data_IF_423495252915
#
_entry.id   IF_423495252915
#
_cell.length_a   1.000
_cell.length_b   1.000
_cell.length_c   1.000
_cell.angle_alpha   90.00
_cell.angle_beta   90.00
_cell.angle_gamma   90.00
#
_symmetry.space_group_name_H-M   'P 1'
#
loop_
_entity.id
_entity.type
_entity.pdbx_description
1 polymer ?
#
# COMPACT_ATOMS: atom_id res chain seq x y z
N UNK A 1 57.78 -9.00 13.38
CA UNK A 1 56.81 -10.73 13.65
C UNK A 1 56.02 -9.99 14.47
N UNK A 2 54.30 -10.19 13.77
CA UNK A 2 53.26 -9.87 14.55
C UNK A 2 52.29 -10.51 13.55
N UNK A 3 51.89 -11.66 13.49
CA UNK A 3 50.88 -12.66 12.69
C UNK A 3 49.38 -11.74 12.26
N UNK A 4 48.92 -11.51 11.39
CA UNK A 4 47.68 -11.66 11.11
C UNK A 4 47.31 -12.48 10.02
N UNK A 5 46.56 -13.58 10.86
CA UNK A 5 45.45 -13.88 9.67
C UNK A 5 44.38 -13.58 9.55
N UNK A 6 44.10 -13.40 8.54
CA UNK A 6 42.64 -13.26 8.27
C UNK A 6 41.43 -14.18 8.35
N UNK A 7 40.22 -13.41 8.87
CA UNK A 7 39.04 -13.61 9.67
C UNK A 7 38.25 -14.58 8.34
N UNK A 8 37.82 -16.12 8.60
CA UNK A 8 36.92 -16.71 7.44
C UNK A 8 35.51 -15.81 7.21
N UNK A 9 34.75 -15.85 6.14
CA UNK A 9 33.69 -15.64 6.23
C UNK A 9 32.62 -16.30 6.70
N UNK A 10 31.54 -15.12 7.40
CA UNK A 10 30.21 -16.52 7.74
C UNK A 10 29.54 -16.49 6.85
N UNK A 11 29.12 -17.65 6.70
CA UNK A 11 28.18 -18.29 5.93
C UNK A 11 26.50 -18.31 6.69
N UNK A 12 25.36 -17.04 6.33
CA UNK A 12 24.63 -16.95 6.83
C UNK A 12 23.76 -18.06 5.40
N UNK A 13 22.91 -19.09 6.82
CA UNK A 13 22.00 -19.96 6.15
C UNK A 13 20.64 -19.09 5.49
N UNK A 14 20.32 -19.52 4.13
CA UNK A 14 18.99 -18.98 3.99
C UNK A 14 17.91 -20.35 4.40
N UNK A 15 17.04 -20.34 5.12
CA UNK A 15 15.71 -21.31 5.40
C UNK A 15 15.03 -20.84 4.36
N UNK A 16 14.53 -21.88 3.26
CA UNK A 16 13.87 -21.41 1.94
C UNK A 16 12.61 -22.03 2.83
N UNK A 17 11.97 -21.29 2.76
CA UNK A 17 10.09 -21.91 3.30
C UNK A 17 9.30 -22.62 2.33
N UNK A 18 9.66 -23.85 1.91
CA UNK A 18 9.13 -24.57 0.97
C UNK A 18 7.16 -24.83 1.64
N UNK A 19 6.46 -24.23 1.11
CA UNK A 19 5.08 -24.11 1.13
C UNK A 19 4.48 -25.72 1.00
N UNK A 20 3.38 -25.92 1.60
CA UNK A 20 3.15 -27.82 2.22
C UNK A 20 2.24 -27.86 0.82
N UNK A 21 2.73 -28.52 -0.09
CA UNK A 21 2.11 -29.05 -1.59
C UNK A 21 2.61 -30.56 -1.56
N UNK A 22 3.52 -31.17 0.04
CA UNK A 22 3.81 -32.51 -0.48
C UNK A 22 2.80 -33.44 0.29
N UNK A 23 1.57 -33.49 0.19
CA UNK A 23 0.64 -33.90 0.82
C UNK A 23 -0.52 -35.11 0.56
N UNK A 24 -0.64 -34.32 -0.96
CA UNK A 24 -1.41 -35.16 -1.97
C UNK A 24 -1.41 -36.36 -2.82
N UNK A 25 0.01 -36.59 -2.91
CA UNK A 25 0.82 -37.81 -3.60
C UNK A 25 1.31 -38.86 -2.94
N UNK A 26 1.04 -39.03 -1.58
CA UNK A 26 1.25 -40.42 -1.26
C UNK A 26 0.19 -41.02 -0.74
N UNK A 27 -1.06 -40.90 -1.09
CA UNK A 27 -2.28 -41.78 -1.08
C UNK A 27 -2.94 -42.78 -2.48
N UNK A 28 -1.94 -42.36 -3.49
CA UNK A 28 -2.31 -42.42 -4.47
C UNK A 28 -1.86 -44.12 -5.03
N UNK A 29 -0.86 -45.01 -4.08
CA UNK A 29 -0.09 -45.93 -4.18
C UNK A 29 0.00 -46.78 -3.54
N UNK A 30 -1.11 -46.76 -2.72
CA UNK A 30 -1.64 -48.64 -1.74
C UNK A 30 -2.42 -49.07 -2.40
N UNK A 31 -3.28 -48.85 -3.09
CA UNK A 31 -4.32 -49.64 -3.85
C UNK A 31 -4.23 -50.80 -5.23
N UNK A 32 -4.02 -51.96 -5.04
CA UNK A 32 -3.62 -52.55 -6.19
C UNK A 32 -4.43 -53.51 -6.00
N UNK A 33 -5.58 -53.62 -7.21
CA UNK A 33 -5.81 -54.97 -8.03
C UNK A 33 -6.35 -56.21 -7.45
N UNK A 34 -7.90 -56.13 -8.07
CA UNK A 34 -8.38 -57.41 -8.46
C UNK A 34 -9.47 -58.14 -7.33
N UNK A 35 -10.75 -58.10 -8.18
CA UNK A 35 -12.24 -59.03 -8.42
C UNK A 35 -13.38 -58.34 -8.89
N UNK A 36 -14.60 -58.93 -9.34
CA UNK A 36 -14.97 -58.43 -10.07
C UNK A 36 -16.38 -58.55 -9.26
N UNK A 37 -17.33 -57.78 -9.77
CA UNK A 37 -18.41 -57.05 -8.95
C UNK A 37 -19.89 -57.76 -8.50
N UNK A 38 -20.16 -57.81 -7.27
CA UNK A 38 -21.82 -57.75 -7.20
C UNK A 38 -22.09 -57.03 -6.24
N UNK A 39 -23.71 -56.84 -6.77
CA UNK A 39 -24.74 -56.20 -6.37
C UNK A 39 -24.76 -54.75 -5.98
N UNK A 40 -26.36 -53.78 -6.33
CA UNK A 40 -26.00 -52.52 -6.31
C UNK A 40 -27.02 -52.49 -5.03
N UNK A 41 -26.65 -53.38 -4.18
CA UNK A 41 -27.44 -53.14 -2.54
C UNK A 41 -26.69 -52.54 -1.00
N UNK A 42 -25.03 -52.89 -1.64
CA UNK A 42 -23.96 -52.27 -0.83
C UNK A 42 -23.98 -50.08 -0.84
N UNK A 43 -24.44 -50.17 -1.76
CA UNK A 43 -24.24 -48.39 -2.45
C UNK A 43 -24.90 -47.99 -0.85
N UNK A 44 -25.93 -48.50 -0.22
CA UNK A 44 -27.03 -47.52 0.69
C UNK A 44 -26.36 -47.37 1.90
N UNK A 45 -25.82 -48.36 2.54
CA UNK A 45 -25.28 -48.35 3.59
C UNK A 45 -23.90 -47.64 3.93
N UNK A 46 -23.51 -47.03 2.75
CA UNK A 46 -22.27 -46.14 3.38
C UNK A 46 -22.31 -44.57 3.11
N UNK A 47 -24.10 -44.28 3.30
CA UNK A 47 -24.44 -42.77 3.44
C UNK A 47 -25.02 -42.91 4.84
N UNK A 48 -25.14 -43.39 5.30
CA UNK A 48 -25.97 -43.54 6.48
C UNK A 48 -25.46 -43.07 8.03
N UNK A 49 -24.09 -43.45 7.40
CA UNK A 49 -22.32 -43.34 8.53
C UNK A 49 -21.76 -41.85 8.73
N UNK A 50 -22.66 -40.69 7.84
CA UNK A 50 -21.87 -39.28 8.10
C UNK A 50 -22.55 -39.02 9.11
N UNK A 51 -21.85 -39.21 10.27
CA UNK A 51 -22.31 -38.47 11.98
C UNK A 51 -22.14 -37.38 11.94
N UNK A 52 -22.99 -36.51 12.32
CA UNK A 52 -22.41 -35.07 12.64
C UNK A 52 -21.18 -34.34 13.11
N UNK A 53 -20.84 -33.43 12.40
CA UNK A 53 -19.07 -32.72 13.10
C UNK A 53 -20.00 -32.42 13.93
N UNK A 54 -18.78 -32.41 15.30
CA UNK A 54 -19.52 -31.84 16.37
C UNK A 54 -19.48 -29.99 16.43
N UNK A 55 -20.40 -29.34 16.30
CA UNK A 55 -19.87 -27.58 16.46
C UNK A 55 -19.17 -27.27 16.77
N UNK A 56 -18.32 -26.46 15.67
CA UNK A 56 -16.95 -26.14 15.48
C UNK A 56 -17.13 -25.09 16.44
N UNK A 57 -15.71 -24.95 17.42
CA UNK A 57 -15.86 -24.06 18.80
C UNK A 57 -16.01 -22.81 17.96
N UNK A 58 -16.16 -21.96 18.85
CA UNK A 58 -16.51 -20.59 18.24
C UNK A 58 -14.71 -19.52 18.40
N UNK A 59 -14.40 -19.55 16.89
CA UNK A 59 -13.40 -18.78 16.83
C UNK A 59 -13.26 -17.84 17.71
N UNK A 60 -12.40 -18.13 18.30
CA UNK A 60 -12.11 -16.96 19.34
C UNK A 60 -11.65 -15.67 18.65
N UNK A 61 -12.03 -14.34 17.67
CA UNK A 61 -10.95 -13.18 16.89
C UNK A 61 -10.13 -12.63 18.16
N UNK A 62 -8.90 -13.61 17.78
CA UNK A 62 -7.65 -12.71 18.85
C UNK A 62 -7.85 -11.51 18.53
N UNK A 63 -8.32 -10.57 18.18
CA UNK A 63 -7.94 -9.21 17.61
C UNK A 63 -9.62 -8.75 17.60
N UNK A 64 -10.60 -9.03 18.89
CA UNK A 64 -11.92 -8.20 18.40
C UNK A 64 -11.49 -6.92 19.73
N UNK A 65 -12.09 -5.92 18.83
CA UNK A 65 -12.27 -4.63 20.17
C UNK A 65 -13.13 -5.06 21.11
N UNK A 66 -12.87 -4.73 21.96
CA UNK A 66 -13.58 -4.98 23.28
C UNK A 66 -14.81 -4.05 23.02
N UNK A 67 -16.08 -4.82 23.56
CA UNK A 67 -16.85 -3.68 23.55
C UNK A 67 -16.78 -2.30 24.66
N UNK A 68 -16.01 -2.67 25.45
CA UNK A 68 -16.13 -1.45 26.97
C UNK A 68 -15.37 -0.40 26.41
N UNK A 69 -14.46 -0.82 24.86
CA UNK A 69 -14.00 0.35 23.98
C UNK A 69 -14.81 0.97 22.87
N UNK A 70 -15.48 -0.17 22.33
CA UNK A 70 -16.77 -0.15 21.41
C UNK A 70 -17.90 0.91 21.75
N UNK A 71 -18.39 0.69 23.18
CA UNK A 71 -19.59 1.13 23.81
C UNK A 71 -18.99 2.36 24.79
N UNK A 72 -17.92 2.84 24.62
CA UNK A 72 -17.40 3.87 25.46
C UNK A 72 -18.05 5.35 25.31
N UNK A 73 -18.99 5.80 25.75
CA UNK A 73 -20.02 7.06 25.50
C UNK A 73 -19.14 8.44 25.49
N UNK A 74 -18.45 8.90 26.29
CA UNK A 74 -16.84 9.61 26.19
C UNK A 74 -16.42 9.62 25.80
N UNK A 75 -15.80 8.26 24.89
CA UNK A 75 -15.29 8.28 23.44
C UNK A 75 -15.71 8.48 22.46
N UNK A 76 -17.31 8.22 22.39
CA UNK A 76 -18.01 7.93 21.30
C UNK A 76 -18.46 9.25 20.82
N UNK A 77 -18.24 10.40 22.39
CA UNK A 77 -18.80 11.83 22.01
C UNK A 77 -17.57 12.49 21.80
N UNK A 78 -16.48 12.58 21.84
CA UNK A 78 -15.02 12.82 21.60
C UNK A 78 -14.94 12.56 20.30
N UNK A 79 -15.30 11.49 19.64
CA UNK A 79 -15.32 10.81 18.46
C UNK A 79 -16.21 11.92 17.68
N UNK A 80 -17.65 12.65 17.56
CA UNK A 80 -18.00 13.15 17.20
C UNK A 80 -17.05 14.69 16.52
N UNK A 81 -16.22 15.37 17.17
CA UNK A 81 -15.67 16.56 17.07
C UNK A 81 -14.76 16.22 15.45
N UNK A 82 -14.62 14.67 14.51
CA UNK A 82 -14.06 14.66 13.63
C UNK A 82 -15.05 14.72 12.71
N UNK A 83 -15.14 14.77 11.51
CA UNK A 83 -16.06 14.52 10.53
C UNK A 83 -16.56 13.17 10.39
N UNK A 84 -18.05 13.02 10.27
CA UNK A 84 -18.85 11.98 9.89
C UNK A 84 -18.69 10.97 9.12
N UNK A 85 -18.27 11.78 7.95
CA UNK A 85 -17.87 10.42 6.70
C UNK A 85 -16.36 10.24 6.78
N UNK A 86 -15.61 10.26 8.09
CA UNK A 86 -13.90 9.97 7.58
C UNK A 86 -14.27 8.69 9.07
N UNK A 87 -13.54 7.95 8.71
CA UNK A 87 -13.58 6.97 9.54
C UNK A 87 -12.00 6.78 10.25
N UNK A 88 -11.76 7.29 11.31
CA UNK A 88 -9.96 7.55 11.48
C UNK A 88 -9.39 6.69 12.77
N UNK A 89 -10.51 5.09 12.32
CA UNK A 89 -10.38 3.89 12.84
C UNK A 89 -9.90 4.26 15.02
N UNK A 90 -10.60 5.34 15.43
CA UNK A 90 -10.05 5.59 16.58
C UNK A 90 -10.05 4.53 17.98
N UNK A 91 -11.19 3.77 17.88
CA UNK A 91 -11.22 2.80 18.55
C UNK A 91 -10.66 1.21 18.41
N UNK A 92 -9.44 1.24 17.05
CA UNK A 92 -8.93 0.01 17.04
C UNK A 92 -7.77 0.77 17.27
N UNK A 93 -7.83 1.72 17.22
CA UNK A 93 -5.83 2.83 17.36
C UNK A 93 -5.96 2.45 19.12
N UNK A 94 -7.17 3.21 20.05
CA UNK A 94 -7.37 3.35 21.17
C UNK A 94 -6.72 1.60 21.82
N UNK A 95 -7.42 0.73 21.50
CA UNK A 95 -7.09 -0.90 22.09
C UNK A 95 -5.74 -0.83 21.14
N UNK A 96 -5.47 -1.17 20.32
CA UNK A 96 -3.79 -1.01 19.95
C UNK A 96 -2.65 -0.23 21.07
N UNK A 97 -3.05 0.77 21.08
CA UNK A 97 -1.87 1.35 21.93
C UNK A 97 -1.98 0.67 23.38
N UNK A 98 -3.38 0.25 24.19
CA UNK A 98 -3.36 -0.25 25.37
C UNK A 98 -2.99 -1.67 25.23
N UNK A 99 -3.20 -2.67 24.36
CA UNK A 99 -2.52 -4.03 24.23
C UNK A 99 -0.85 -3.73 24.06
N UNK A 100 -0.23 -2.56 23.67
CA UNK A 100 1.09 -2.94 23.56
C UNK A 100 1.68 -1.71 25.00
N UNK A 101 0.79 -0.78 25.61
CA UNK A 101 1.29 -0.47 26.54
C UNK A 101 1.88 0.59 26.21
N UNK A 102 1.92 0.90 24.92
CA UNK A 102 2.63 2.29 24.46
C UNK A 102 2.62 3.16 25.74
N UNK A 103 3.66 4.20 25.77
CA UNK A 103 4.35 5.12 26.24
C UNK A 103 3.98 6.52 25.73
N UNK A 104 4.60 6.76 24.73
CA UNK A 104 5.07 8.13 23.59
C UNK A 104 4.32 7.14 22.14
N UNK A 105 3.56 7.64 21.72
CA UNK A 105 2.84 7.18 20.48
C UNK A 105 3.30 8.71 19.21
N UNK A 106 4.04 8.29 17.96
CA UNK A 106 4.37 8.98 17.07
C UNK A 106 2.55 8.93 16.04
N UNK A 107 2.14 10.16 15.66
CA UNK A 107 1.37 10.07 14.22
C UNK A 107 1.78 11.10 13.12
N UNK A 108 1.43 10.49 12.51
CA UNK A 108 2.29 10.54 11.16
C UNK A 108 0.87 10.49 9.63
N UNK A 109 0.94 12.07 9.37
CA UNK A 109 -0.43 12.34 8.61
C UNK A 109 0.26 12.60 7.01
N UNK A 110 -0.80 12.11 5.93
CA UNK A 110 -0.39 12.88 4.96
C UNK A 110 -1.07 14.22 4.97
N UNK A 111 -0.50 15.35 4.19
CA UNK A 111 -0.82 16.81 4.02
C UNK A 111 -2.57 17.30 4.72
N UNK A 112 -3.41 16.32 4.09
CA UNK A 112 -4.66 16.34 3.44
C UNK A 112 -5.32 16.12 5.26
N UNK A 113 -5.32 15.26 5.76
CA UNK A 113 -5.27 15.09 7.08
C UNK A 113 -4.70 15.69 8.44
N UNK A 114 -3.68 16.20 7.95
CA UNK A 114 -3.00 17.30 8.93
C UNK A 114 -3.43 17.96 9.96
N UNK A 115 -4.65 18.70 10.11
CA UNK A 115 -5.54 19.59 10.23
C UNK A 115 -6.80 18.80 11.30
N UNK A 116 -6.84 17.11 11.26
CA UNK A 116 -7.36 16.71 12.28
C UNK A 116 -6.55 16.25 13.26
N UNK A 117 -5.02 16.34 13.09
CA UNK A 117 -3.84 15.90 14.15
C UNK A 117 -4.10 15.65 15.59
N UNK A 118 -4.10 17.62 15.87
CA UNK A 118 -4.36 17.92 17.52
C UNK A 118 -5.72 17.32 17.97
N UNK A 119 -6.56 17.09 17.55
CA UNK A 119 -7.71 16.47 17.42
C UNK A 119 -7.77 14.96 17.80
N UNK A 120 -7.26 14.20 17.43
CA UNK A 120 -7.13 13.03 17.12
C UNK A 120 -5.75 12.47 18.71
N UNK A 121 -4.73 13.92 18.62
CA UNK A 121 -3.70 13.48 19.54
C UNK A 121 -4.97 13.99 20.86
N UNK A 122 -5.46 14.65 21.25
CA UNK A 122 -6.46 14.87 22.53
C UNK A 122 -7.21 13.66 22.70
N UNK A 123 -7.73 12.83 22.02
CA UNK A 123 -8.61 11.65 22.16
C UNK A 123 -7.54 11.17 22.65
N UNK A 124 -6.41 10.28 21.95
CA UNK A 124 -5.53 9.41 22.07
C UNK A 124 -5.09 9.51 23.82
N UNK A 125 -4.32 10.83 23.98
CA UNK A 125 -4.10 11.02 24.84
C UNK A 125 -5.12 10.70 26.34
N UNK A 126 -6.32 11.72 26.19
CA UNK A 126 -7.24 11.11 26.68
C UNK A 126 -7.84 9.92 27.59
N UNK A 127 -7.90 9.67 26.31
CA UNK A 127 -8.71 7.74 26.72
C UNK A 127 -7.37 6.54 27.02
N UNK A 128 -6.01 7.16 26.55
CA UNK A 128 -4.95 6.35 26.92
C UNK A 128 -3.93 6.50 27.70
N UNK A 129 -3.52 7.35 28.26
CA UNK A 129 -2.87 8.33 28.76
C UNK A 129 -1.43 8.47 28.31
N UNK A 130 -1.54 7.87 27.32
CA UNK A 130 0.01 8.08 26.31
C UNK A 130 0.44 9.55 26.32
N UNK A 131 1.76 9.32 25.88
CA UNK A 131 2.40 10.90 25.67
C UNK A 131 1.91 10.73 23.87
N UNK A 132 1.29 11.81 23.13
CA UNK A 132 1.67 11.76 21.42
C UNK A 132 2.33 12.60 21.02
N UNK A 133 3.05 12.75 19.66
CA UNK A 133 4.15 13.49 18.96
C UNK A 133 3.39 13.56 17.83
N UNK A 134 3.14 14.45 17.23
CA UNK A 134 2.65 14.79 15.69
C UNK A 134 3.68 15.01 14.92
N UNK A 135 3.94 14.44 13.63
CA UNK A 135 4.99 14.06 13.04
C UNK A 135 4.97 15.77 12.35
N UNK A 136 5.98 16.07 11.78
CA UNK A 136 6.03 17.31 10.89
C UNK A 136 6.09 17.35 9.47
N UNK A 137 6.99 16.37 8.90
CA UNK A 137 6.96 15.89 7.70
C UNK A 137 6.04 15.36 7.12
N UNK A 138 5.30 16.06 6.11
CA UNK A 138 4.53 15.14 5.19
C UNK A 138 4.45 14.15 4.67
N UNK A 139 3.17 12.89 4.72
CA UNK A 139 2.99 12.10 4.33
C UNK A 139 2.73 11.83 2.74
N UNK A 140 4.00 11.96 1.67
CA UNK A 140 3.79 11.93 0.17
C UNK A 140 2.66 10.67 -0.26
N UNK A 141 3.22 9.20 0.58
CA UNK A 141 2.78 7.79 0.32
C UNK A 141 3.32 6.72 1.27
N UNK A 142 2.49 5.53 1.54
CA UNK A 142 3.09 4.57 1.56
C UNK A 142 4.16 4.01 2.16
N UNK A 143 5.36 4.45 1.13
CA UNK A 143 6.78 4.18 1.47
C UNK A 143 7.20 5.39 2.39
N UNK A 144 6.36 6.66 2.72
CA UNK A 144 7.13 7.56 3.62
C UNK A 144 6.85 7.15 5.58
N UNK A 145 6.79 5.90 5.35
CA UNK A 145 6.68 5.30 7.26
C UNK A 145 7.92 5.68 7.21
N UNK A 146 8.01 6.46 8.48
CA UNK A 146 9.22 6.85 9.55
C UNK A 146 9.61 6.57 10.63
N UNK A 147 9.46 5.15 11.15
CA UNK A 147 9.89 5.02 11.96
C UNK A 147 11.12 4.72 12.83
N UNK A 148 12.07 5.55 12.22
CA UNK A 148 13.40 5.85 11.99
C UNK A 148 13.13 7.42 13.29
N UNK A 149 12.71 8.06 12.80
CA UNK A 149 12.11 9.54 13.11
C UNK A 149 11.78 9.52 14.74
N UNK A 150 10.59 8.78 14.42
CA UNK A 150 9.57 8.32 15.57
C UNK A 150 10.59 7.76 16.47
N UNK A 151 11.38 6.95 16.44
CA UNK A 151 11.97 6.28 17.37
C UNK A 151 13.01 7.42 17.72
N UNK A 152 13.90 7.96 17.11
CA UNK A 152 14.54 9.31 17.32
C UNK A 152 14.06 9.61 18.39
N UNK A 153 12.60 10.61 18.44
CA UNK A 153 11.91 11.01 19.05
C UNK A 153 11.29 10.60 20.24
N UNK A 154 11.89 9.14 20.80
CA UNK A 154 11.94 8.58 22.12
C UNK A 154 10.16 8.03 21.78
N UNK A 155 9.54 7.74 20.63
CA UNK A 155 8.17 6.87 20.59
C UNK A 155 8.46 5.26 20.30
N UNK A 156 7.46 4.65 21.00
CA UNK A 156 7.60 3.42 21.01
C UNK A 156 5.99 2.55 20.06
N UNK A 157 5.26 3.39 19.86
CA UNK A 157 4.37 3.14 18.86
C UNK A 157 4.32 4.20 17.51
N UNK A 158 4.04 3.46 16.23
CA UNK A 158 3.72 4.66 15.17
C UNK A 158 2.34 4.21 14.44
N UNK A 159 1.37 5.53 14.58
CA UNK A 159 0.14 5.60 13.52
C UNK A 159 0.92 6.10 12.53
N UNK A 160 0.42 5.48 11.04
CA UNK A 160 0.46 6.13 10.10
C UNK A 160 -0.46 5.88 9.35
N UNK A 161 -1.43 7.12 8.89
CA UNK A 161 -2.35 7.71 8.26
C UNK A 161 -2.36 7.47 6.89
N UNK A 162 -3.75 7.62 6.38
CA UNK A 162 -4.16 7.84 5.35
C UNK A 162 -3.39 6.70 3.97
N UNK A 163 -2.35 5.92 3.72
CA UNK A 163 -2.12 5.04 3.34
C UNK A 163 -2.05 3.95 3.36
N UNK A 164 -1.78 2.72 2.64
CA UNK A 164 -1.51 1.38 2.57
C UNK A 164 -0.59 1.04 3.53
N UNK A 165 -0.62 -0.11 3.88
CA UNK A 165 0.65 -1.02 4.49
C UNK A 165 1.49 -1.33 3.21
N UNK A 166 2.40 -0.28 2.70
CA UNK A 166 3.24 -0.93 1.69
C UNK A 166 4.35 -1.53 2.70
N UNK A 167 4.85 -1.05 3.66
CA UNK A 167 6.54 -1.41 4.11
C UNK A 167 5.78 -2.22 5.44
N UNK A 168 6.04 -3.73 5.34
CA UNK A 168 5.52 -4.71 6.30
C UNK A 168 5.61 -4.22 7.86
N UNK A 169 4.83 -4.73 8.48
CA UNK A 169 5.01 -4.11 10.24
C UNK A 169 6.10 -4.60 10.72
N UNK A 170 6.34 -6.20 10.05
CA UNK A 170 7.94 -6.74 10.81
C UNK A 170 8.91 -6.25 10.10
N UNK A 171 9.26 -5.52 9.24
CA UNK A 171 10.30 -4.36 9.00
C UNK A 171 10.06 -2.73 10.16
N UNK A 172 9.58 -2.93 10.43
CA UNK A 172 9.65 -1.61 11.11
C UNK A 172 10.18 -1.48 12.39
N UNK A 173 11.05 -0.64 12.86
CA UNK A 173 11.57 -0.37 13.80
C UNK A 173 11.00 -0.15 15.05
N UNK A 174 9.88 0.25 15.62
CA UNK A 174 9.08 0.50 16.50
C UNK A 174 7.66 -0.32 15.90
N UNK A 175 6.51 -0.80 16.92
CA UNK A 175 5.05 -0.92 16.53
C UNK A 175 4.66 -0.25 15.98
N UNK A 176 3.99 -0.47 14.58
CA UNK A 176 3.52 0.52 13.60
C UNK A 176 2.19 -0.26 13.45
N UNK A 177 0.81 0.74 13.02
CA UNK A 177 -0.26 0.43 13.30
C UNK A 177 -0.54 1.74 11.47
N UNK A 178 -1.22 0.98 10.74
CA UNK A 178 -2.07 1.57 9.52
C UNK A 178 -3.20 1.85 9.85
N UNK A 179 -3.39 3.12 9.74
CA UNK A 179 -4.91 3.26 9.25
C UNK A 179 -5.04 4.29 8.21
N UNK A 180 -6.08 3.87 7.16
CA UNK A 180 -6.57 3.88 6.19
C UNK A 180 -7.12 5.11 6.26
N UNK A 181 -8.48 5.43 6.87
CA UNK A 181 -9.06 6.64 6.92
C UNK A 181 -10.10 6.58 6.03
N UNK A 182 -10.55 5.74 5.59
CA UNK A 182 -11.89 5.35 4.88
C UNK A 182 -13.02 6.49 4.92
N UNK A 183 -13.17 7.07 3.35
CA UNK A 183 -14.07 8.23 3.47
C UNK A 183 -14.96 7.63 2.83
N UNK A 184 -15.97 8.22 3.37
CA UNK A 184 -17.71 8.05 2.51
C UNK A 184 -17.91 9.35 1.79
N UNK A 185 -18.78 8.51 0.56
CA UNK A 185 -19.26 10.08 -0.29
C UNK A 185 -20.86 9.38 -0.51
N UNK A 186 -21.02 9.98 -1.76
CA UNK A 186 -22.68 9.53 -2.41
C UNK A 186 -22.30 8.47 -3.52
N UNK A 187 -22.30 6.98 -3.13
CA UNK A 187 -22.01 6.42 -4.10
C UNK A 187 -23.38 6.07 -5.30
N UNK A 188 -24.43 6.67 -4.96
CA UNK A 188 -25.83 6.47 -5.79
C UNK A 188 -25.78 7.39 -6.90
N UNK A 189 -24.89 8.55 -6.88
CA UNK A 189 -24.46 9.69 -7.42
C UNK A 189 -23.33 9.43 -8.40
N UNK A 190 -22.48 8.30 -7.66
CA UNK A 190 -21.04 8.14 -8.74
C UNK A 190 -22.07 7.01 -9.99
N UNK A 191 -23.00 6.39 -9.28
CA UNK A 191 -23.57 5.22 -9.95
C UNK A 191 -24.02 6.10 -11.22
N UNK A 192 -24.95 6.64 -11.16
CA UNK A 192 -25.70 7.88 -11.76
C UNK A 192 -25.06 8.25 -12.86
N UNK A 193 -24.10 8.77 -12.55
CA UNK A 193 -23.36 9.65 -13.57
C UNK A 193 -22.64 8.92 -14.76
N UNK A 194 -21.95 7.78 -14.52
CA UNK A 194 -21.00 6.70 -14.67
C UNK A 194 -22.11 6.13 -15.63
N UNK A 195 -23.47 5.82 -15.41
CA UNK A 195 -24.68 5.06 -16.39
C UNK A 195 -24.76 6.10 -17.78
N UNK A 196 -24.76 7.36 -17.08
CA UNK A 196 -25.09 8.59 -18.13
C UNK A 196 -24.49 8.51 -19.22
N UNK A 197 -22.80 8.40 -18.20
CA UNK A 197 -21.98 9.24 -19.46
C UNK A 197 -21.02 7.74 -20.31
N UNK A 198 -21.07 6.54 -19.92
CA UNK A 198 -20.50 5.71 -20.43
C UNK A 198 -21.53 4.63 -20.97
N UNK A 199 -21.26 3.75 -22.67
CA UNK A 199 -22.02 3.04 -23.19
C UNK A 199 -22.29 1.75 -21.90
N UNK A 200 -23.21 1.75 -22.13
CA UNK A 200 -23.94 0.94 -21.15
C UNK A 200 -23.01 -0.61 -21.70
N UNK A 201 -23.26 -1.99 -20.41
CA UNK A 201 -22.38 -3.13 -21.36
C UNK A 201 -21.06 -2.89 -21.20
N UNK A 202 -20.29 -1.86 -21.47
CA UNK A 202 -18.89 -1.84 -21.24
C UNK A 202 -18.31 -2.88 -19.96
N UNK A 203 -17.02 -2.69 -20.69
CA UNK A 203 -15.84 -3.34 -19.53
C UNK A 203 -15.17 -2.25 -18.70
N UNK A 204 -15.48 -2.00 -17.56
CA UNK A 204 -14.88 -0.89 -16.83
C UNK A 204 -13.77 -1.83 -15.64
N UNK A 205 -12.54 -1.10 -15.93
CA UNK A 205 -12.08 -0.89 -14.67
C UNK A 205 -11.96 0.00 -13.60
N UNK A 206 -12.34 -0.48 -11.91
CA UNK A 206 -12.83 0.43 -10.94
C UNK A 206 -11.12 0.67 -10.30
N UNK A 207 -10.58 1.86 -10.21
CA UNK A 207 -9.75 1.44 -9.79
C UNK A 207 -9.96 2.84 -8.10
N UNK A 208 -8.99 3.21 -6.99
CA UNK A 208 -9.28 4.08 -6.32
C UNK A 208 -7.79 4.12 -5.49
N UNK A 209 -8.12 5.22 -4.47
CA UNK A 209 -6.91 5.18 -3.44
C UNK A 209 -7.43 4.39 -2.43
N UNK A 210 -6.50 3.80 -0.89
CA UNK A 210 -6.44 3.52 0.02
C UNK A 210 -8.25 3.99 0.67
N UNK A 211 -8.61 5.45 0.54
CA UNK A 211 -9.77 6.02 1.32
C UNK A 211 -11.21 5.46 0.42
N UNK A 212 -10.97 5.25 -0.25
CA UNK A 212 -12.19 5.31 -1.43
C UNK A 212 -12.72 4.00 -1.90
N UNK A 213 -11.72 2.45 -1.40
CA UNK A 213 -11.49 0.70 -1.78
C UNK A 213 -12.85 0.42 -1.18
N UNK A 214 -13.45 0.91 0.25
CA UNK A 214 -14.26 0.89 0.57
C UNK A 214 -15.72 0.86 -0.35
N UNK A 215 -16.11 2.32 -0.73
CA UNK A 215 -16.79 2.51 -1.44
C UNK A 215 -16.90 1.83 -2.50
N UNK A 216 -15.60 2.10 -3.47
CA UNK A 216 -15.71 1.61 -4.59
C UNK A 216 -16.25 -0.15 -4.91
N UNK A 217 -15.92 -0.79 -3.71
CA UNK A 217 -16.56 -2.23 -3.78
C UNK A 217 -18.36 -2.19 -3.53
N UNK A 218 -18.11 -0.97 -2.79
CA UNK A 218 -19.79 -0.76 -2.76
C UNK A 218 -20.58 -0.70 -4.59
N UNK A 219 -19.81 0.58 -5.10
CA UNK A 219 -20.17 1.47 -6.13
C UNK A 219 -20.32 -0.14 -7.10
N UNK A 220 -18.94 -0.87 -7.02
CA UNK A 220 -18.98 -2.21 -7.93
C UNK A 220 -20.28 -2.92 -8.29
N UNK A 221 -20.73 -3.45 -6.52
CA UNK A 221 -21.95 -3.98 -6.65
C UNK A 221 -23.53 -3.46 -7.34
N UNK A 222 -23.16 -1.95 -7.57
CA UNK A 222 -24.38 -1.05 -8.12
C UNK A 222 -24.25 -1.12 -9.17
N UNK A 223 -23.03 -1.22 -9.81
CA UNK A 223 -22.91 -1.01 -11.42
C UNK A 223 -22.61 -1.94 -12.19
N UNK A 224 -22.89 -3.65 -11.30
CA UNK A 224 -22.88 -4.65 -12.29
C UNK A 224 -24.09 -4.79 -13.03
N UNK A 225 -25.52 -4.35 -12.98
CA UNK A 225 -26.06 -3.97 -13.97
C UNK A 225 -26.46 -3.97 -14.83
N UNK A 226 -25.54 -2.47 -14.95
CA UNK A 226 -25.42 -1.88 -15.91
C UNK A 226 -23.99 -1.65 -17.20
N UNK A 227 -23.09 -2.32 -16.39
CA UNK A 227 -21.74 -3.26 -16.67
C UNK A 227 -20.89 -4.29 -16.19
N UNK A 228 -20.09 -4.85 -17.37
CA UNK A 228 -18.80 -5.53 -16.50
C UNK A 228 -17.98 -4.79 -16.29
N UNK A 229 -17.70 -5.29 -14.13
CA UNK A 229 -17.15 -4.68 -13.47
C UNK A 229 -15.96 -4.99 -13.21
N UNK A 230 -14.77 -4.53 -13.88
CA UNK A 230 -13.27 -5.04 -13.22
C UNK A 230 -12.46 -5.08 -11.96
N UNK A 231 -12.19 -5.18 -10.91
CA UNK A 231 -11.68 -4.78 -9.75
C UNK A 231 -10.28 -5.45 -9.66
N UNK A 232 -8.96 -4.11 -10.59
CA UNK A 232 -7.80 -5.47 -10.53
C UNK A 232 -6.84 -5.30 -9.22
N UNK A 233 -5.79 -6.04 -8.71
CA UNK A 233 -4.96 -6.13 -7.97
C UNK A 233 -3.73 -6.35 -8.58
N UNK A 234 -2.91 -5.62 -7.84
CA UNK A 234 -1.39 -5.38 -7.76
C UNK A 234 -1.14 -6.17 -6.25
N UNK A 235 -0.66 -6.81 -5.90
CA UNK A 235 -0.27 -6.94 -4.81
C UNK A 235 0.98 -6.72 -4.03
N UNK A 236 1.23 -6.22 -2.51
CA UNK A 236 0.78 -5.79 -0.99
C UNK A 236 -0.80 -5.27 -0.70
N UNK A 237 -1.38 -4.97 -2.24
CA UNK A 237 -2.53 -3.76 -2.07
C UNK A 237 -3.46 -4.58 -2.26
N UNK A 238 -4.64 -3.70 -1.39
CA UNK A 238 -6.38 -4.15 -1.78
C UNK A 238 -6.79 -4.06 -3.03
N UNK A 239 -7.91 -5.33 -3.36
CA UNK A 239 -8.19 -4.98 -4.78
C UNK A 239 -8.55 -3.52 -4.83
N UNK A 240 -8.73 -3.62 -6.30
CA UNK A 240 -9.05 -2.06 -6.90
C UNK A 240 -8.07 -0.90 -5.90
N UNK A 241 -7.00 -1.26 -5.28
CA UNK A 241 -6.25 -0.03 -4.84
C UNK A 241 -5.11 0.68 -5.48
N UNK A 242 -4.41 1.48 -6.23
CA UNK A 242 -3.52 1.67 -6.84
C UNK A 242 -2.66 2.64 -5.57
N UNK A 243 -1.49 2.98 -6.59
CA UNK A 243 -0.77 3.85 -6.36
C UNK A 243 0.12 4.40 -7.67
N UNK A 244 1.04 6.01 -6.79
CA UNK A 244 1.25 6.34 -7.94
C UNK A 244 2.61 6.00 -7.77
N UNK A 245 3.15 4.68 -7.54
CA UNK A 245 4.44 3.69 -8.09
C UNK A 245 4.19 2.62 -8.23
N UNK A 246 2.67 2.42 -8.07
CA UNK A 246 2.35 0.64 -8.34
C UNK A 246 0.62 0.66 -9.35
N UNK A 247 1.01 0.26 -10.48
CA UNK A 247 -0.14 0.38 -10.96
C UNK A 247 -0.53 -1.17 -11.38
N UNK A 248 -1.50 -1.78 -12.27
CA UNK A 248 -1.96 -2.65 -12.75
C UNK A 248 -1.79 -2.94 -14.11
N UNK A 249 -1.05 -3.75 -14.85
CA UNK A 249 -0.98 -3.74 -16.33
C UNK A 249 -2.47 -4.30 -16.21
N UNK A 250 -3.97 -3.74 -17.47
CA UNK A 250 -4.79 -3.67 -17.34
C UNK A 250 -5.29 -5.61 -18.66
N UNK A 251 -6.24 -6.06 -18.22
CA UNK A 251 -6.47 -6.79 -19.47
C UNK A 251 -6.83 -6.49 -20.81
N UNK A 252 -6.64 -6.74 -22.22
CA UNK A 252 -6.66 -6.63 -23.11
C UNK A 252 -8.48 -6.12 -24.08
N UNK A 253 -9.28 -6.42 -23.47
CA UNK A 253 -10.86 -6.28 -23.12
C UNK A 253 -11.44 -5.49 -22.43
N UNK A 254 -10.60 -5.01 -21.11
CA UNK A 254 -10.52 -3.59 -20.64
C UNK A 254 -11.10 -2.18 -21.63
N UNK A 255 -12.00 -2.06 -21.88
CA UNK A 255 -13.22 -0.71 -22.59
C UNK A 255 -12.42 0.72 -21.61
N UNK A 256 -12.45 0.98 -20.59
CA UNK A 256 -11.96 2.14 -19.76
C UNK A 256 -11.76 1.78 -18.50
N UNK A 257 -11.01 2.75 -17.96
CA UNK A 257 -10.69 3.14 -16.49
C UNK A 257 -11.22 3.89 -15.62
N UNK A 258 -12.05 3.78 -14.59
CA UNK A 258 -12.61 5.13 -13.29
C UNK A 258 -11.80 4.83 -12.54
N UNK A 259 -11.29 6.14 -12.45
CA UNK A 259 -10.25 6.31 -11.25
C UNK A 259 -11.34 7.11 -10.11
N UNK A 260 -11.84 6.53 -8.62
CA UNK A 260 -12.34 6.99 -7.70
C UNK A 260 -11.21 7.69 -6.67
N UNK A 261 -11.23 8.95 -6.66
CA UNK A 261 -10.65 9.93 -5.57
C UNK A 261 -9.83 10.98 -6.38
N UNK A 262 -9.13 12.21 -5.49
CA UNK A 262 -8.97 13.10 -5.75
C UNK A 262 -7.23 13.44 -6.66
N UNK A 263 -7.21 14.84 -6.97
CA UNK A 263 -5.81 14.39 -7.78
C UNK A 263 -5.91 13.71 -8.86
N UNK A 264 -4.39 13.63 -9.57
CA UNK A 264 -4.22 13.07 -10.83
C UNK A 264 -3.06 11.85 -10.34
N UNK A 265 -2.02 12.35 -9.94
CA UNK A 265 -0.68 11.68 -9.70
C UNK A 265 -0.80 9.84 -9.61
N UNK A 266 -2.65 9.41 -8.57
CA UNK A 266 -2.06 8.03 -8.94
C UNK A 266 -2.99 7.57 -10.15
N UNK A 267 -3.92 8.60 -11.27
CA UNK A 267 -4.37 8.07 -12.47
C UNK A 267 -3.29 7.86 -13.57
N UNK A 268 -2.00 9.32 -13.10
CA UNK A 268 -1.07 9.12 -14.34
C UNK A 268 -0.47 7.42 -14.18
N UNK A 269 -0.32 6.80 -12.88
CA UNK A 269 0.63 5.45 -13.16
C UNK A 269 -0.27 4.60 -13.84
N UNK A 270 -1.84 4.58 -13.29
CA UNK A 270 -2.18 3.60 -14.48
C UNK A 270 -2.57 3.78 -16.17
N UNK A 271 -2.69 5.29 -16.23
CA UNK A 271 -2.13 5.57 -17.14
C UNK A 271 -1.32 5.15 -18.15
N UNK A 272 0.06 5.45 -17.23
CA UNK A 272 1.25 4.74 -18.22
C UNK A 272 1.64 3.73 -17.86
N UNK A 273 0.87 2.94 -17.39
CA UNK A 273 0.97 1.25 -17.82
C UNK A 273 0.69 0.86 -19.00
N UNK A 274 -1.23 1.72 -19.22
CA UNK A 274 -1.96 1.62 -19.65
C UNK A 274 -2.47 2.16 -20.50
N UNK A 275 -1.44 2.65 -21.83
CA UNK A 275 -0.99 4.23 -22.60
C UNK A 275 -2.85 4.21 -23.50
N UNK A 276 -3.30 2.64 -24.06
CA UNK A 276 -4.44 3.28 -25.07
C UNK A 276 -5.69 3.34 -24.54
N UNK A 277 -5.72 3.31 -23.03
CA UNK A 277 -7.58 2.98 -22.61
C UNK A 277 -7.78 4.52 -22.40
N UNK A 278 -9.13 4.44 -22.81
CA UNK A 278 -9.57 5.99 -22.21
C UNK A 278 -9.55 5.93 -20.67
N UNK A 279 -9.56 7.05 -19.93
CA UNK A 279 -9.70 7.05 -18.16
C UNK A 279 -10.50 8.14 -17.88
N UNK A 280 -11.26 7.91 -16.71
CA UNK A 280 -11.66 8.74 -16.34
C UNK A 280 -11.55 9.03 -15.10
N UNK A 281 -11.58 10.12 -14.15
CA UNK A 281 -11.82 10.51 -12.93
C UNK A 281 -13.01 10.88 -12.07
N UNK A 282 -13.65 10.52 -11.65
CA UNK A 282 -14.43 10.78 -10.12
C UNK A 282 -13.89 11.18 -8.97
N UNK A 283 -14.30 12.89 -8.80
CA UNK A 283 -13.76 13.43 -8.03
C UNK A 283 -14.95 12.99 -6.55
N UNK A 284 -14.84 13.05 -5.49
CA UNK A 284 -16.25 12.42 -4.55
C UNK A 284 -15.97 13.88 -3.66
N UNK A 285 -15.14 14.37 -3.84
CA UNK A 285 -15.20 15.44 -3.31
C UNK A 285 -16.25 17.02 -4.00
N UNK A 286 -15.60 17.12 -5.11
CA UNK A 286 -16.60 17.83 -6.25
C UNK A 286 -17.53 17.38 -6.95
N UNK A 287 -17.53 16.02 -6.81
CA UNK A 287 -18.92 14.96 -7.54
C UNK A 287 -19.17 15.38 -9.21
N UNK A 288 -17.60 15.04 -9.60
CA UNK A 288 -17.85 15.58 -10.43
C UNK A 288 -16.66 14.47 -11.42
N UNK A 289 -17.13 14.27 -12.44
CA UNK A 289 -16.33 13.25 -13.60
C UNK A 289 -15.86 13.78 -14.76
N UNK A 290 -14.08 13.37 -14.48
CA UNK A 290 -13.88 13.98 -16.31
C UNK A 290 -13.32 13.14 -16.60
N UNK A 291 -12.59 13.51 -17.92
CA UNK A 291 -12.26 12.41 -19.17
C UNK A 291 -10.79 12.72 -18.78
N UNK A 292 -9.90 12.39 -18.37
CA UNK A 292 -8.22 12.60 -17.96
C UNK A 292 -7.75 11.34 -19.15
N UNK A 293 -6.49 12.37 -19.39
CA UNK A 293 -5.32 12.20 -20.67
C UNK A 293 -3.94 12.23 -19.88
N UNK A 294 -3.04 11.34 -20.50
CA UNK A 294 -1.32 11.50 -20.39
C UNK A 294 -0.78 11.94 -21.55
N UNK A 295 -0.15 12.53 -21.65
CA UNK A 295 1.03 12.60 -22.88
C UNK A 295 2.12 11.97 -22.70
N UNK A 296 1.70 10.53 -23.63
CA UNK A 296 3.15 9.20 -23.45
C UNK A 296 3.78 9.92 -24.27
N UNK A 297 3.83 10.73 -25.54
CA UNK A 297 4.72 11.20 -26.39
C UNK A 297 5.79 12.01 -25.44
N UNK A 298 5.12 12.98 -25.29
CA UNK A 298 6.04 14.20 -24.33
C UNK A 298 6.99 13.51 -23.36
N UNK A 299 6.41 12.61 -22.58
CA UNK A 299 6.86 12.10 -21.33
C UNK A 299 8.27 11.15 -21.38
N UNK A 300 8.19 10.10 -22.84
CA UNK A 300 8.78 9.57 -23.16
C UNK A 300 10.02 10.52 -24.13
N UNK A 301 9.63 11.43 -24.52
CA UNK A 301 10.14 12.73 -25.39
C UNK A 301 11.51 13.21 -23.97
N UNK A 302 10.88 13.62 -23.26
CA UNK A 302 11.82 13.92 -22.15
C UNK A 302 12.60 13.39 -21.18
N UNK A 303 12.22 11.99 -20.77
CA UNK A 303 12.79 10.91 -20.74
C UNK A 303 14.28 10.48 -21.52
N UNK A 304 14.04 10.57 -22.70
CA UNK A 304 15.22 10.40 -23.33
C UNK A 304 15.88 11.34 -23.74
N UNK A 305 15.89 12.27 -23.56
CA UNK A 305 16.66 13.56 -23.66
C UNK A 305 17.23 13.68 -22.32
N UNK A 306 16.55 13.31 -21.37
CA UNK A 306 17.14 13.31 -19.89
C UNK A 306 18.36 12.35 -19.81
N UNK A 307 18.19 11.05 -20.34
CA UNK A 307 19.14 10.23 -20.12
C UNK A 307 20.26 10.36 -21.76
N UNK A 308 19.81 11.35 -23.06
CA UNK A 308 21.18 11.47 -23.41
C UNK A 308 22.05 13.07 -23.07
N UNK A 309 21.02 13.45 -22.24
CA UNK A 309 21.90 14.68 -21.59
C UNK A 309 22.73 14.06 -20.40
N UNK A 310 22.25 12.96 -20.01
CA UNK A 310 23.12 12.50 -18.82
C UNK A 310 24.53 11.44 -19.38
N UNK A 311 24.06 11.15 -20.86
CA UNK A 311 25.55 10.36 -21.18
C UNK A 311 26.62 11.04 -21.19
N UNK A 312 26.82 12.62 -21.23
CA UNK A 312 27.68 13.39 -21.62
C UNK A 312 27.84 13.90 -20.49
N UNK A 313 27.63 13.32 -19.19
CA UNK A 313 28.06 14.07 -18.04
C UNK A 313 28.80 13.66 -17.75
N UNK A 314 30.34 14.20 -17.06
CA UNK A 314 31.61 13.80 -16.76
C UNK A 314 31.36 13.30 -15.29
N UNK A 315 30.42 14.06 -14.37
CA UNK A 315 30.72 13.85 -12.61
C UNK A 315 29.22 13.51 -12.59
N UNK A 316 28.66 12.49 -11.99
CA UNK A 316 27.57 12.49 -11.52
C UNK A 316 26.63 12.39 -10.16
N UNK A 317 25.62 12.68 -9.51
CA UNK A 317 25.00 13.08 -8.62
C UNK A 317 24.40 11.58 -8.59
N UNK A 318 24.71 10.92 -7.08
CA UNK A 318 23.61 10.08 -6.95
C UNK A 318 22.34 10.26 -5.59
N UNK A 319 21.48 10.44 -5.61
CA UNK A 319 20.68 10.75 -4.04
C UNK A 319 19.81 9.61 -3.86
N UNK A 320 20.16 9.96 -2.56
CA UNK A 320 19.65 8.84 -1.71
C UNK A 320 18.28 9.66 -1.06
N UNK A 321 17.02 8.99 -1.03
CA UNK A 321 15.68 9.98 -0.27
C UNK A 321 15.88 9.12 1.37
N UNK A 322 15.73 10.07 1.99
CA UNK A 322 15.41 9.83 3.21
C UNK A 322 14.54 10.15 3.99
N UNK A 323 13.61 10.41 3.26
CA UNK A 323 11.92 11.00 3.77
C UNK A 323 11.59 9.80 4.23
N UNK A 324 11.35 8.47 5.23
CA UNK A 324 10.61 7.34 5.66
C UNK A 324 11.86 6.34 5.18
N UNK A 325 11.13 5.45 4.36
CA UNK A 325 11.93 4.21 4.02
C UNK A 325 12.11 4.28 2.08
N UNK A 326 12.01 5.82 1.71
CA UNK A 326 11.88 5.58 0.29
C UNK A 326 13.29 5.37 -0.09
N UNK A 327 14.09 5.23 0.39
CA UNK A 327 15.81 5.18 -0.20
C UNK A 327 15.98 3.73 0.05
N UNK A 328 16.93 3.43 -1.22
CA UNK A 328 17.41 2.19 -0.99
C UNK A 328 18.50 1.97 -0.79
N UNK A 329 19.30 1.79 0.24
CA UNK A 329 20.87 1.25 0.10
C UNK A 329 21.60 0.23 -0.75
N UNK A 330 20.67 -0.82 -0.96
CA UNK A 330 21.34 -1.92 -1.79
C UNK A 330 21.41 -1.19 -3.42
N UNK A 331 20.11 -0.42 -3.50
CA UNK A 331 20.07 -0.16 -4.88
C UNK A 331 21.33 1.23 -4.80
N UNK A 332 21.43 1.56 -4.09
CA UNK A 332 22.54 3.33 -3.91
C UNK A 332 24.04 2.93 -4.09
N UNK A 333 23.83 1.15 -3.55
CA UNK A 333 25.17 0.34 -3.50
C UNK A 333 25.54 -0.07 -4.72
N UNK A 334 24.94 -1.03 -5.56
CA UNK A 334 24.37 -1.37 -6.90
C UNK A 334 24.94 -0.23 -8.00
N UNK A 335 24.64 1.03 -7.62
CA UNK A 335 24.82 2.18 -8.59
C UNK A 335 25.93 3.13 -8.24
N UNK A 336 26.59 2.83 -7.15
CA UNK A 336 27.77 3.31 -6.97
C UNK A 336 28.95 2.40 -7.65
N UNK A 337 28.69 0.85 -7.30
CA UNK A 337 29.87 -0.23 -8.14
C UNK A 337 29.73 0.32 -9.35
N UNK A 338 28.33 0.42 -10.09
CA UNK A 338 28.39 0.84 -11.35
C UNK A 338 28.86 1.71 -12.21
N UNK A 339 28.90 2.80 -11.34
CA UNK A 339 29.74 4.17 -11.85
C UNK A 339 31.38 3.77 -11.59
N UNK A 340 31.64 3.26 -10.39
CA UNK A 340 33.02 2.92 -9.76
C UNK A 340 33.69 2.10 -11.29
N UNK A 341 32.91 1.19 -11.63
CA UNK A 341 33.71 0.11 -12.67
C UNK A 341 33.94 0.69 -13.98
N UNK A 342 33.03 1.78 -14.41
CA UNK A 342 33.59 2.55 -15.10
C UNK A 342 34.25 4.25 -15.45
N UNK A 343 34.65 4.22 -13.85
CA UNK A 343 35.66 5.44 -13.51
C UNK A 343 34.70 6.50 -13.88
N UNK A 344 33.65 6.52 -13.59
CA UNK A 344 32.73 7.74 -13.25
C UNK A 344 33.11 8.45 -12.15
N UNK A 345 33.10 9.45 -11.81
CA UNK A 345 33.61 10.53 -10.94
C UNK A 345 31.75 10.91 -10.35
N UNK A 346 31.58 10.44 -9.35
CA UNK A 346 30.05 11.18 -8.64
C UNK A 346 30.52 10.94 -7.10
N UNK A 347 29.39 11.51 -6.59
CA UNK A 347 29.12 12.26 -5.18
C UNK A 347 27.36 11.35 -4.70
N UNK A 348 27.56 11.27 -3.55
CA UNK A 348 26.18 10.40 -2.99
C UNK A 348 25.79 11.89 -2.12
N UNK A 349 24.28 12.15 -1.97
CA UNK A 349 24.16 13.01 -1.33
C UNK A 349 22.18 12.36 -0.32
N UNK A 350 22.60 12.62 0.99
CA UNK A 350 21.09 12.24 1.38
C UNK A 350 20.30 13.45 1.31
N UNK A 351 18.75 13.53 0.58
CA UNK A 351 18.07 14.49 0.93
C UNK A 351 16.63 13.87 1.27
N UNK A 352 16.11 14.41 1.94
CA UNK A 352 14.63 13.89 2.97
C UNK A 352 13.49 14.76 1.42
N UNK A 353 13.71 15.72 0.76
CA UNK A 353 13.14 16.49 -0.20
C UNK A 353 14.12 16.92 -1.36
N UNK A 354 13.82 17.15 -2.64
CA UNK A 354 14.68 17.07 -3.70
C UNK A 354 14.35 18.10 -4.61
N UNK A 355 14.91 19.49 -4.36
CA UNK A 355 14.50 20.59 -5.49
C UNK A 355 15.22 20.53 -6.30
N UNK A 356 15.23 21.16 -7.48
CA UNK A 356 16.20 21.09 -8.55
C UNK A 356 16.94 22.43 -7.77
N UNK A 357 16.64 23.44 -7.91
CA UNK A 357 17.11 24.52 -7.38
C UNK A 357 18.58 24.23 -5.91
N UNK A 358 18.12 23.21 -5.35
CA UNK A 358 19.65 22.87 -4.81
C UNK A 358 20.53 21.88 -5.36
N UNK A 359 19.88 21.04 -6.32
CA UNK A 359 20.67 20.44 -7.23
C UNK A 359 21.80 21.08 -8.21
N UNK A 360 21.30 22.55 -8.51
CA UNK A 360 21.96 23.37 -9.15
C UNK A 360 22.77 23.51 -8.38
N UNK A 361 23.09 24.11 -7.27
CA UNK A 361 24.65 24.45 -6.76
C UNK A 361 25.33 23.70 -6.91
N UNK A 362 25.64 22.33 -7.03
CA UNK A 362 26.12 21.54 -7.75
C UNK A 362 27.08 21.70 -9.10
N UNK A 363 27.48 22.79 -9.25
CA UNK A 363 27.53 23.09 -10.71
C UNK A 363 28.59 22.20 -11.40
N UNK A 364 29.03 21.66 -11.01
CA UNK A 364 30.33 20.40 -11.17
C UNK A 364 29.45 18.94 -11.58
N UNK A 365 28.33 18.89 -10.91
CA UNK A 365 27.84 17.62 -11.57
C UNK A 365 26.75 17.97 -13.13
N UNK A 366 27.12 16.81 -13.32
CA UNK A 366 26.35 17.25 -14.95
C UNK A 366 25.05 16.41 -15.41
N UNK A 367 24.79 15.55 -14.17
CA UNK A 367 23.43 14.77 -14.04
C UNK A 367 23.65 13.73 -12.87
N UNK A 368 21.77 13.67 -12.50
CA UNK A 368 21.63 13.01 -11.39
C UNK A 368 20.43 11.95 -11.67
N UNK A 369 20.69 11.45 -10.19
CA UNK A 369 20.26 9.75 -10.59
C UNK A 369 19.62 9.41 -8.97
N UNK A 370 18.00 9.78 -9.17
CA UNK A 370 17.15 9.29 -7.89
C UNK A 370 17.27 8.47 -6.93
N UNK A 371 17.60 7.75 -6.23
CA UNK A 371 17.51 6.78 -4.75
C UNK A 371 15.73 6.86 -4.26
N UNK A 372 14.88 6.83 -4.35
CA UNK A 372 13.76 7.60 -3.54
C UNK A 372 12.70 6.75 -3.97
N UNK A 373 11.37 7.07 -3.36
CA UNK A 373 10.03 5.92 -3.33
C UNK A 373 9.55 6.68 -5.19
N UNK A 374 9.58 5.37 -5.56
CA UNK A 374 9.22 5.73 -7.09
C UNK A 374 7.88 6.62 -7.77
N UNK A 375 8.76 7.41 -8.57
CA UNK A 375 7.61 8.62 -9.46
C UNK A 375 7.60 7.72 -10.88
N UNK A 376 6.44 7.72 -11.18
CA UNK A 376 6.06 6.92 -12.71
C UNK A 376 7.34 7.36 -13.76
#
# INVERSE_FOLDING_TARGET
MTDSSPAAPFKTARKRFVGSSRKVDAIAKSVGATGPASSIEDANAIVQMQASKPPAAPKVKLNAIPDEILNNAVLNEAIKALPANYNFEIHKTVHQIQNFSAKRVALQFPEGLQMFSCIISDILEQFTGVDTVVMGDVTYGACCVDDFTARALGCDFLVHYGHSCLIPVDVTTIKTLYVFVDIQFDVSHFVTILTHNLPLGSRLALVATIQFVGSLHLAKRQLEPHFSVHVPQTKPLSPGEILGCTSPKLPADIDSVVYLGDGKFHLESILIHNPDLPAYRYDPYSSTLTRERYDHVEMRRARHDAITTAQRARKWGVILGTLGRQGSPDILHWLRAQLTARNIPHVVVCMSEIFPARLNEWRDVGAWVQVAGGWP
#
